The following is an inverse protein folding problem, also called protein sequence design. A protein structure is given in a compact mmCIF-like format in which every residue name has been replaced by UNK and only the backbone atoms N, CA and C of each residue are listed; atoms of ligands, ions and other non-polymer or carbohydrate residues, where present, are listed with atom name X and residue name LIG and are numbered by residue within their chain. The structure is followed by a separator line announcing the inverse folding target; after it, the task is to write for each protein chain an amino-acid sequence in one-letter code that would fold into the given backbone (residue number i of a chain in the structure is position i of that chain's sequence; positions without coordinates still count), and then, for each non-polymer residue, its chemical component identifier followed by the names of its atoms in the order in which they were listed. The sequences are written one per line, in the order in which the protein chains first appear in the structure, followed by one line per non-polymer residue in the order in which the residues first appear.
data_IF_709417046926
#
_entry.id   IF_709417046926
#
_cell.length_a   1.000
_cell.length_b   1.000
_cell.length_c   1.000
_cell.angle_alpha   90.00
_cell.angle_beta   90.00
_cell.angle_gamma   90.00
#
_symmetry.space_group_name_H-M   'P 1'
#
loop_
_entity.id
_entity.type
_entity.pdbx_description
1 polymer ?
#
# COMPACT_ATOMS: atom_id res chain seq x y z
N UNK A 1 -62.46 -3.41 13.54
CA UNK A 1 -61.82 -2.35 12.81
C UNK A 1 -60.92 -2.12 14.33
N UNK A 2 -60.14 -2.88 15.55
CA UNK A 2 -59.04 -3.03 16.31
C UNK A 2 -58.04 -3.72 14.78
N UNK A 3 -58.48 -4.73 14.12
CA UNK A 3 -56.90 -5.10 13.47
C UNK A 3 -56.49 -4.21 12.17
N UNK A 4 -57.30 -3.43 11.89
CA UNK A 4 -57.54 -2.09 10.61
C UNK A 4 -56.37 -1.23 11.45
N UNK A 5 -56.63 -0.77 12.80
CA UNK A 5 -55.56 -0.05 13.39
C UNK A 5 -54.56 -0.11 13.91
N UNK A 6 -54.51 -1.65 14.58
CA UNK A 6 -52.51 -2.15 14.55
C UNK A 6 -51.85 -2.33 13.30
N UNK A 7 -52.74 -2.81 12.05
CA UNK A 7 -52.21 -2.06 10.92
C UNK A 7 -51.87 -1.03 10.41
N UNK A 8 -52.57 -0.14 10.26
CA UNK A 8 -51.86 1.21 10.42
C UNK A 8 -50.71 1.67 11.03
N UNK A 9 -50.61 1.31 12.58
CA UNK A 9 -49.74 1.23 13.55
C UNK A 9 -48.83 0.36 12.92
N UNK A 10 -48.45 -0.39 12.59
CA UNK A 10 -47.26 -1.13 12.87
C UNK A 10 -46.67 -0.56 11.29
N UNK A 11 -47.17 -0.37 10.47
CA UNK A 11 -47.35 0.55 9.01
C UNK A 11 -46.34 1.49 9.08
N UNK A 12 -47.14 2.67 10.28
CA UNK A 12 -46.41 3.48 10.30
C UNK A 12 -44.77 3.45 10.95
N UNK A 13 -44.72 2.42 12.01
CA UNK A 13 -43.35 2.10 13.16
C UNK A 13 -42.33 1.52 11.34
N UNK A 14 -42.65 0.49 10.77
CA UNK A 14 -42.17 0.26 9.87
C UNK A 14 -41.43 1.60 8.86
N UNK A 15 -42.03 2.81 8.18
CA UNK A 15 -42.02 3.72 7.84
C UNK A 15 -40.87 4.74 8.43
N UNK A 16 -40.72 4.70 10.10
CA UNK A 16 -39.93 5.33 10.93
C UNK A 16 -38.77 4.76 10.51
N UNK A 17 -39.04 3.30 11.32
CA UNK A 17 -37.41 2.62 10.96
C UNK A 17 -36.94 2.55 9.66
N UNK A 18 -37.56 2.43 8.40
CA UNK A 18 -36.94 2.57 7.20
C UNK A 18 -36.28 4.22 6.86
N UNK A 19 -36.78 4.80 7.56
CA UNK A 19 -36.40 6.20 7.34
C UNK A 19 -34.85 6.38 8.40
N UNK A 20 -35.05 6.00 9.49
CA UNK A 20 -33.45 5.86 10.22
C UNK A 20 -32.53 4.60 10.08
N UNK A 21 -32.74 3.88 9.06
CA UNK A 21 -31.87 3.17 8.56
C UNK A 21 -31.35 3.98 7.37
N UNK A 22 -31.77 4.33 6.33
CA UNK A 22 -31.67 5.23 5.75
C UNK A 22 -30.27 6.73 5.82
N UNK A 23 -30.85 7.03 7.23
CA UNK A 23 -30.11 7.94 8.25
C UNK A 23 -29.11 7.66 8.36
N UNK A 24 -28.51 6.17 9.16
CA UNK A 24 -27.61 6.17 9.74
C UNK A 24 -26.64 5.30 8.37
N UNK A 25 -27.21 4.88 6.97
CA UNK A 25 -26.38 4.08 5.78
C UNK A 25 -25.58 5.67 5.35
N UNK A 26 -26.35 6.85 5.37
CA UNK A 26 -25.87 7.74 5.06
C UNK A 26 -24.89 8.36 6.20
N UNK A 27 -24.95 8.11 7.20
CA UNK A 27 -24.03 8.55 8.16
C UNK A 27 -22.42 7.68 8.39
N UNK A 28 -22.69 6.31 8.14
CA UNK A 28 -21.75 5.69 7.99
C UNK A 28 -21.12 5.92 6.40
N UNK A 29 -21.73 6.26 5.53
CA UNK A 29 -21.00 6.27 4.04
C UNK A 29 -20.28 7.90 4.43
N UNK A 30 -20.95 8.76 5.50
CA UNK A 30 -20.16 10.40 5.64
C UNK A 30 -18.86 9.78 6.61
N UNK A 31 -19.05 8.79 7.49
CA UNK A 31 -17.49 8.41 8.68
C UNK A 31 -16.47 7.87 7.59
N UNK A 32 -17.06 6.78 6.52
CA UNK A 32 -15.88 6.21 5.84
C UNK A 32 -15.23 7.49 4.77
N UNK A 33 -16.27 8.31 4.44
CA UNK A 33 -15.25 9.00 3.69
C UNK A 33 -14.31 10.22 4.64
N UNK A 34 -14.54 10.75 5.64
CA UNK A 34 -13.81 11.10 6.38
C UNK A 34 -12.93 10.13 6.80
N UNK A 35 -13.32 8.96 7.20
CA UNK A 35 -11.78 8.61 7.46
C UNK A 35 -10.63 7.80 6.38
N UNK A 36 -11.13 7.72 5.38
CA UNK A 36 -10.42 8.17 4.32
C UNK A 36 -9.67 9.33 3.91
N UNK A 37 -10.12 10.37 4.58
CA UNK A 37 -9.58 11.76 4.10
C UNK A 37 -8.39 12.21 4.85
N UNK A 38 -8.96 11.59 6.19
CA UNK A 38 -7.79 11.42 7.70
C UNK A 38 -6.82 10.43 7.25
N UNK A 39 -6.67 9.02 6.50
CA UNK A 39 -5.68 8.66 6.27
C UNK A 39 -4.59 9.03 4.79
N UNK A 40 -5.63 9.79 3.86
CA UNK A 40 -4.84 10.50 3.01
C UNK A 40 -4.03 11.47 3.94
N UNK A 41 -4.53 12.85 4.54
CA UNK A 41 -3.60 13.21 5.61
C UNK A 41 -2.30 12.76 6.42
N UNK A 42 -2.85 11.95 7.09
CA UNK A 42 -1.50 11.15 7.66
C UNK A 42 -0.36 10.66 6.75
N UNK A 43 -1.04 10.47 5.60
CA UNK A 43 0.23 9.60 4.90
C UNK A 43 0.89 10.97 4.63
N UNK A 44 -0.04 11.99 3.64
CA UNK A 44 0.79 12.75 3.93
C UNK A 44 1.93 13.95 4.43
N UNK A 45 1.56 13.79 5.70
CA UNK A 45 2.35 14.33 6.74
C UNK A 45 3.58 13.18 6.92
N UNK A 46 3.28 12.35 7.03
CA UNK A 46 4.35 10.76 7.23
C UNK A 46 5.05 11.30 6.64
N UNK A 47 5.14 11.46 4.84
CA UNK A 47 5.80 11.74 3.87
C UNK A 47 6.44 12.98 4.69
N UNK A 48 5.89 14.07 4.43
CA UNK A 48 6.64 15.64 5.21
C UNK A 48 7.57 15.32 6.06
N UNK A 49 7.22 14.53 7.07
CA UNK A 49 8.09 14.54 7.98
C UNK A 49 9.37 13.85 7.64
N UNK A 50 9.28 12.89 6.47
CA UNK A 50 10.59 12.03 6.23
C UNK A 50 10.96 12.93 5.48
N UNK A 51 10.33 14.21 4.54
CA UNK A 51 11.32 14.95 3.49
C UNK A 51 12.01 16.34 4.89
N UNK A 52 11.41 16.84 5.79
CA UNK A 52 12.04 17.18 6.52
C UNK A 52 13.24 16.62 7.36
N UNK A 53 13.27 15.34 7.89
CA UNK A 53 14.52 14.78 8.46
C UNK A 53 15.44 14.88 7.35
N UNK A 54 15.33 14.35 6.12
CA UNK A 54 16.11 14.22 4.88
C UNK A 54 16.66 15.69 4.82
N UNK A 55 15.93 16.48 4.65
CA UNK A 55 16.39 17.78 4.81
C UNK A 55 16.95 18.71 6.03
N UNK A 56 17.03 17.82 6.82
CA UNK A 56 18.02 18.50 8.46
C UNK A 56 19.12 17.79 8.10
N UNK A 57 19.11 16.88 7.74
CA UNK A 57 20.63 15.72 7.46
C UNK A 57 21.34 16.48 6.73
N UNK A 58 21.45 16.69 5.60
CA UNK A 58 21.51 17.80 4.24
C UNK A 58 21.98 18.81 4.84
N UNK A 59 21.04 19.82 5.63
CA UNK A 59 21.76 21.07 6.42
C UNK A 59 22.80 20.96 7.03
N UNK A 60 22.53 19.77 8.04
CA UNK A 60 24.12 19.32 8.94
C UNK A 60 25.38 19.09 8.79
N UNK A 61 25.13 18.12 7.41
CA UNK A 61 26.22 18.18 7.09
C UNK A 61 27.31 19.06 5.98
N UNK A 62 26.20 20.15 5.68
CA UNK A 62 26.57 21.08 4.85
C UNK A 62 26.91 22.29 5.76
N UNK A 63 26.00 22.82 6.86
CA UNK A 63 26.23 24.28 7.69
C UNK A 63 25.97 23.87 8.76
N UNK A 64 26.10 22.93 9.64
CA UNK A 64 25.36 22.71 11.13
C UNK A 64 24.78 24.40 11.72
N UNK A 65 25.43 25.24 11.91
CA UNK A 65 24.93 26.43 12.44
C UNK A 65 23.11 26.76 11.32
N UNK A 66 23.14 26.51 10.62
CA UNK A 66 21.89 26.72 9.43
C UNK A 66 20.87 25.79 10.22
N UNK A 67 20.67 24.84 10.74
CA UNK A 67 19.71 23.80 11.67
C UNK A 67 18.92 25.50 12.24
N UNK A 68 18.97 25.81 13.58
CA UNK A 68 18.40 26.68 13.99
C UNK A 68 17.60 27.46 12.67
N UNK A 69 18.03 27.93 11.52
CA UNK A 69 17.19 28.97 11.22
C UNK A 69 16.40 27.90 10.24
N UNK A 70 16.52 26.56 9.75
CA UNK A 70 15.67 26.21 9.17
C UNK A 70 14.40 25.42 9.79
N UNK A 71 15.02 25.48 11.52
CA UNK A 71 13.47 24.71 12.14
C UNK A 71 12.36 26.36 12.32
N UNK A 72 13.01 27.44 12.59
CA UNK A 72 12.80 28.44 12.78
C UNK A 72 11.44 28.80 11.87
N UNK A 73 12.49 28.17 10.11
CA UNK A 73 11.68 29.05 8.95
C UNK A 73 10.60 27.74 9.38
N UNK A 74 10.33 26.53 9.63
CA UNK A 74 9.29 25.41 9.28
C UNK A 74 8.22 26.02 10.70
N UNK A 75 8.64 26.64 11.82
CA UNK A 75 7.83 26.94 12.37
C UNK A 75 7.12 28.58 12.36
N UNK A 76 7.70 28.83 11.08
CA UNK A 76 6.87 30.33 10.67
C UNK A 76 5.47 29.62 9.70
N UNK A 77 6.12 28.65 8.69
CA UNK A 77 5.04 27.62 8.02
C UNK A 77 3.64 27.52 9.04
N UNK A 78 3.75 27.08 9.85
CA UNK A 78 2.80 26.33 10.77
C UNK A 78 2.38 27.76 11.32
N UNK A 79 2.99 28.79 11.28
CA UNK A 79 1.97 30.19 11.45
C UNK A 79 1.44 30.77 10.96
N UNK A 80 1.13 30.67 9.53
CA UNK A 80 0.82 30.82 8.23
C UNK A 80 1.69 32.16 7.38
N UNK A 81 3.09 32.40 7.78
CA UNK A 81 3.39 32.97 6.88
C UNK A 81 4.52 31.95 6.48
N UNK A 82 4.35 32.04 5.19
CA UNK A 82 5.40 31.31 4.02
C UNK A 82 6.54 32.10 3.90
N UNK A 83 7.80 31.60 4.16
CA UNK A 83 9.26 32.73 3.97
C UNK A 83 10.05 31.59 2.96
N UNK A 84 10.16 32.61 2.21
CA UNK A 84 11.60 32.25 1.07
C UNK A 84 12.64 32.23 2.18
N UNK A 85 13.20 31.09 1.86
CA UNK A 85 14.39 30.67 2.13
C UNK A 85 15.02 31.55 1.41
N UNK A 86 15.94 32.84 1.70
CA UNK A 86 16.46 33.50 0.94
C UNK A 86 17.73 32.74 0.97
N UNK A 87 18.03 32.10 -0.21
CA UNK A 87 19.64 31.53 -0.46
C UNK A 87 20.43 32.91 -0.40
N UNK A 88 21.44 32.76 0.01
CA UNK A 88 22.68 33.56 0.50
C UNK A 88 23.14 33.90 -1.23
N UNK A 89 22.75 35.16 -1.64
CA UNK A 89 23.34 35.43 -3.15
C UNK A 89 24.33 35.83 -2.81
N UNK A 90 25.39 34.49 -3.52
CA UNK A 90 26.52 34.54 -3.54
C UNK A 90 26.85 35.84 -5.36
N UNK A 91 26.77 36.88 -4.94
CA UNK A 91 26.41 37.61 -6.68
C UNK A 91 27.92 37.09 -7.65
N UNK A 92 28.13 36.21 -8.59
CA UNK A 92 28.78 36.31 -9.93
C UNK A 92 27.98 36.51 -10.74
N UNK A 93 27.73 36.93 -11.81
CA UNK A 93 27.15 37.00 -12.81
C UNK A 93 27.06 36.03 -13.83
N UNK A 94 26.64 34.92 -14.18
CA UNK A 94 27.39 33.97 -15.08
C UNK A 94 26.10 34.68 -16.23
N UNK A 95 26.45 34.65 -17.61
CA UNK A 95 25.69 34.74 -18.65
C UNK A 95 24.61 33.92 -19.31
N UNK A 96 23.51 34.73 -19.61
CA UNK A 96 22.30 33.57 -19.42
C UNK A 96 22.73 33.05 -21.59
N UNK A 97 22.77 31.42 -21.21
CA UNK A 97 22.49 30.60 -22.60
C UNK A 97 21.06 30.89 -22.74
N UNK A 98 20.79 31.35 -24.10
CA UNK A 98 19.20 31.32 -24.64
C UNK A 98 19.42 30.13 -24.57
N UNK A 99 17.48 29.38 -24.20
CA UNK A 99 17.37 28.14 -24.54
C UNK A 99 17.56 28.24 -26.44
N UNK A 100 18.45 26.67 -26.28
CA UNK A 100 18.34 26.17 -27.69
C UNK A 100 17.15 25.33 -28.10
N UNK A 101 16.23 25.84 -29.27
CA UNK A 101 15.53 25.13 -29.44
C UNK A 101 16.40 24.15 -30.78
N UNK A 102 16.06 22.66 -30.13
CA UNK A 102 16.76 21.75 -31.07
C UNK A 102 15.97 20.85 -30.78
N UNK A 103 14.79 20.36 -31.22
CA UNK A 103 13.55 19.07 -31.89
C UNK A 103 14.13 18.75 -33.19
N UNK A 104 15.53 18.52 -32.88
CA UNK A 104 15.94 17.10 -34.23
C UNK A 104 14.99 15.67 -34.22
N UNK A 105 14.05 15.50 -34.95
CA UNK A 105 13.58 14.42 -35.09
C UNK A 105 14.41 13.50 -34.71
N UNK A 106 14.29 12.21 -34.29
CA UNK A 106 14.57 11.11 -33.88
C UNK A 106 13.73 10.04 -34.89
N UNK A 107 14.30 9.95 -36.26
CA UNK A 107 14.48 9.24 -36.89
C UNK A 107 14.00 7.56 -36.31
N UNK A 108 12.54 7.00 -37.11
CA UNK A 108 12.64 5.50 -36.83
C UNK A 108 13.37 4.46 -37.77
N UNK A 109 14.54 4.30 -36.69
CA UNK A 109 15.15 2.82 -37.16
C UNK A 109 15.63 2.33 -35.65
N UNK A 110 14.92 1.42 -35.09
CA UNK A 110 15.66 0.53 -34.18
C UNK A 110 14.79 -1.10 -33.95
N UNK A 111 15.49 -2.05 -35.65
CA UNK A 111 14.86 -2.69 -36.45
C UNK A 111 16.65 -3.62 -36.67
N UNK A 112 17.32 -3.75 -35.76
CA UNK A 112 18.60 -4.18 -36.12
C UNK A 112 19.73 -4.69 -35.26
N UNK A 113 19.35 -5.36 -34.23
CA UNK A 113 20.18 -5.93 -32.72
C UNK A 113 19.66 -7.52 -32.71
N UNK A 114 19.02 -8.54 -33.16
CA UNK A 114 19.02 -9.61 -32.66
C UNK A 114 19.42 -10.53 -34.25
N UNK A 115 20.55 -10.79 -34.50
CA UNK A 115 20.84 -11.86 -35.45
C UNK A 115 22.45 -12.28 -35.70
N UNK A 116 22.36 -13.98 -35.21
CA UNK A 116 23.49 -14.62 -35.01
C UNK A 116 24.84 -14.76 -34.16
N UNK A 117 24.68 -15.62 -33.20
CA UNK A 117 24.84 -16.98 -33.46
C UNK A 117 25.09 -18.00 -32.31
N UNK A 118 25.62 -19.39 -32.04
CA UNK A 118 24.62 -20.11 -31.47
C UNK A 118 25.09 -21.27 -30.75
N UNK A 119 24.78 -22.30 -29.99
CA UNK A 119 25.06 -23.70 -29.35
C UNK A 119 25.69 -23.65 -28.63
N UNK A 120 25.28 -24.56 -27.27
CA UNK A 120 26.38 -25.69 -26.34
C UNK A 120 25.17 -26.44 -25.88
N UNK A 121 24.92 -27.25 -26.06
CA UNK A 121 23.97 -28.74 -25.30
C UNK A 121 24.96 -29.14 -24.37
N UNK A 122 24.69 -29.68 -22.93
CA UNK A 122 24.85 -30.69 -22.52
C UNK A 122 23.72 -30.55 -21.06
N UNK A 123 23.83 -32.29 -20.97
CA UNK A 123 22.78 -32.93 -20.41
C UNK A 123 22.93 -33.10 -19.30
N UNK A 124 21.61 -33.24 -17.91
CA UNK A 124 21.68 -34.50 -17.18
C UNK A 124 22.27 -34.55 -16.18
N UNK A 125 22.03 -34.03 -14.86
CA UNK A 125 22.06 -35.38 -13.42
C UNK A 125 21.25 -34.91 -12.67
N UNK A 126 20.52 -35.99 -12.22
CA UNK A 126 19.74 -36.20 -11.16
C UNK A 126 20.40 -36.46 -9.92
N UNK A 127 20.55 -35.93 -8.63
CA UNK A 127 20.58 -36.41 -7.31
C UNK A 127 19.70 -36.07 -6.37
N UNK A 128 18.45 -37.13 -5.91
CA UNK A 128 18.05 -36.98 -4.60
C UNK A 128 19.42 -37.22 -3.04
N UNK A 129 19.28 -35.83 -2.48
CA UNK A 129 20.00 -36.31 -1.01
C UNK A 129 19.10 -36.05 0.32
N UNK A 130 17.86 -36.38 1.07
CA UNK A 130 17.78 -36.29 2.22
C UNK A 130 18.28 -35.47 2.97
N UNK A 131 17.31 -35.10 4.00
CA UNK A 131 17.54 -34.65 5.40
C UNK A 131 18.42 -33.87 6.24
N UNK A 132 18.71 -33.39 6.92
CA UNK A 132 18.96 -32.47 7.98
C UNK A 132 18.62 -31.22 8.82
N UNK A 133 17.89 -31.26 10.07
CA UNK A 133 17.80 -30.20 10.66
C UNK A 133 18.56 -29.51 11.48
N UNK A 134 19.07 -28.05 10.86
CA UNK A 134 19.25 -27.41 12.34
C UNK A 134 19.13 -26.18 12.43
N UNK A 135 18.61 -25.55 13.05
CA UNK A 135 18.40 -24.42 13.59
C UNK A 135 18.65 -23.17 13.94
N UNK A 136 18.49 -21.80 13.42
CA UNK A 136 18.36 -20.24 14.09
C UNK A 136 19.20 -19.61 13.06
N UNK A 137 18.78 -17.86 13.49
CA UNK A 137 19.21 -17.15 13.33
C UNK A 137 20.53 -16.22 12.12
N UNK A 138 19.57 -15.19 11.75
CA UNK A 138 20.45 -14.06 11.63
C UNK A 138 21.35 -13.63 10.07
N UNK A 139 20.05 -12.77 8.97
CA UNK A 139 20.83 -12.42 7.91
C UNK A 139 19.55 -11.17 8.13
N UNK A 140 19.71 -10.25 7.92
CA UNK A 140 19.49 -8.71 7.24
C UNK A 140 20.28 -8.84 6.33
N UNK A 141 19.85 -8.23 5.06
CA UNK A 141 19.72 -7.03 4.46
C UNK A 141 19.35 -7.29 2.76
N UNK A 142 19.59 -6.35 1.75
CA UNK A 142 18.40 -5.22 1.92
C UNK A 142 17.70 -5.54 0.31
N UNK A 143 16.92 -4.72 -0.11
CA UNK A 143 16.48 -3.94 -1.24
C UNK A 143 16.28 -5.00 -2.77
N UNK A 144 14.84 -5.71 -3.17
CA UNK A 144 14.41 -5.24 -4.13
C UNK A 144 12.82 -5.28 -4.17
N UNK A 145 12.91 -3.72 -4.65
CA UNK A 145 11.76 -2.83 -5.09
C UNK A 145 11.02 -3.41 -6.33
N UNK A 146 10.23 -4.22 -6.22
CA UNK A 146 9.69 -4.67 -7.63
C UNK A 146 8.21 -3.41 -7.35
N UNK A 147 8.03 -2.66 -8.25
CA UNK A 147 6.85 -1.94 -8.54
C UNK A 147 5.81 -3.07 -8.88
N UNK A 148 4.80 -3.29 -8.43
CA UNK A 148 3.75 -4.25 -9.56
C UNK A 148 2.71 -3.22 -9.81
N UNK A 149 2.55 -3.08 -10.78
CA UNK A 149 1.46 -1.95 -11.45
C UNK A 149 0.22 -2.69 -10.31
N UNK A 150 -0.81 -1.46 -10.23
CA UNK A 150 -2.29 -1.47 -10.24
C UNK A 150 -3.36 -2.03 -10.98
N UNK A 151 -3.84 -3.05 -10.62
CA UNK A 151 -5.18 -3.52 -11.65
C UNK A 151 -6.37 -3.13 -10.63
N UNK A 152 -6.97 -2.04 -10.43
CA UNK A 152 -7.99 -1.79 -10.42
C UNK A 152 -9.01 -2.97 -10.42
N UNK A 153 -9.46 -3.72 -9.38
CA UNK A 153 -10.63 -4.71 -9.16
C UNK A 153 -10.91 -4.70 -7.82
N UNK A 154 -11.34 -3.80 -7.31
CA UNK A 154 -11.46 -4.38 -5.65
C UNK A 154 -13.02 -4.12 -6.11
N UNK A 155 -13.90 -5.10 -6.14
CA UNK A 155 -15.06 -5.50 -5.47
C UNK A 155 -14.93 -5.21 -4.44
N UNK A 156 -15.83 -4.95 -3.41
CA UNK A 156 -15.18 -4.58 -1.84
C UNK A 156 -16.01 -6.15 -0.97
N UNK A 157 -15.04 -7.41 -1.06
CA UNK A 157 -14.62 -8.88 -0.44
C UNK A 157 -14.76 -8.08 0.98
N UNK A 158 -15.61 -8.88 1.67
CA UNK A 158 -15.52 -8.37 3.03
C UNK A 158 -14.52 -8.89 3.82
N UNK A 159 -13.77 -7.88 4.60
CA UNK A 159 -12.46 -8.22 4.79
C UNK A 159 -12.48 -9.82 6.40
N UNK A 160 -11.83 -10.45 5.50
CA UNK A 160 -11.92 -11.73 6.24
C UNK A 160 -11.15 -11.58 7.19
N UNK A 161 -11.55 -12.03 8.37
CA UNK A 161 -10.56 -11.81 9.92
C UNK A 161 -9.75 -13.06 10.12
N UNK A 162 -8.36 -12.96 9.47
CA UNK A 162 -7.33 -14.00 9.65
C UNK A 162 -6.80 -14.19 11.17
N UNK A 163 -7.19 -12.97 11.69
CA UNK A 163 -5.76 -12.85 13.06
C UNK A 163 -6.17 -13.71 14.00
N UNK A 164 -7.38 -14.12 14.28
CA UNK A 164 -8.23 -15.21 15.46
C UNK A 164 -7.37 -16.78 15.16
N UNK A 165 -6.58 -16.86 13.57
CA UNK A 165 -5.90 -18.34 13.11
C UNK A 165 -4.67 -18.47 13.38
N UNK A 166 -3.91 -19.04 13.72
CA UNK A 166 -2.66 -19.82 14.44
C UNK A 166 -1.77 -19.90 13.12
N UNK A 167 -0.42 -19.72 12.31
CA UNK A 167 -0.25 -19.76 11.37
C UNK A 167 -0.33 -21.21 10.86
N UNK A 168 -0.47 -22.58 11.67
CA UNK A 168 -0.36 -23.43 11.40
C UNK A 168 -1.89 -24.08 11.14
N UNK A 169 -3.18 -22.97 11.52
CA UNK A 169 -4.32 -23.02 11.03
C UNK A 169 -4.55 -22.73 9.78
N UNK A 170 -4.00 -21.50 9.49
CA UNK A 170 -3.72 -21.04 7.92
C UNK A 170 -3.27 -22.06 7.23
N UNK A 171 -2.22 -22.82 7.16
CA UNK A 171 -1.76 -23.55 6.66
C UNK A 171 -2.46 -24.40 6.53
N UNK A 172 -2.92 -25.14 7.32
CA UNK A 172 -3.97 -26.58 7.05
C UNK A 172 -5.17 -26.38 6.46
N UNK A 173 -6.14 -25.19 6.34
CA UNK A 173 -7.36 -24.12 6.19
C UNK A 173 -6.51 -23.91 4.15
N UNK A 174 -5.33 -23.30 4.07
CA UNK A 174 -5.04 -23.31 2.98
C UNK A 174 -4.68 -25.02 1.98
N UNK A 175 -4.16 -26.33 2.66
CA UNK A 175 -4.13 -26.97 2.23
C UNK A 175 -5.06 -27.61 2.19
N UNK A 176 -6.64 -27.64 2.80
CA UNK A 176 -7.65 -27.91 2.67
C UNK A 176 -8.53 -27.19 1.65
N UNK A 177 -7.66 -26.54 1.01
CA UNK A 177 -8.13 -25.82 -0.03
C UNK A 177 -7.58 -25.94 -1.46
N UNK A 178 -6.52 -26.60 -1.15
CA UNK A 178 -5.89 -27.08 -2.14
C UNK A 178 -4.86 -25.77 -2.71
N UNK A 179 -4.41 -25.08 -1.78
CA UNK A 179 -3.65 -24.20 -2.32
C UNK A 179 -1.94 -24.44 -1.65
N UNK A 180 -1.13 -24.73 -2.42
CA UNK A 180 0.32 -24.82 -2.60
C UNK A 180 0.99 -23.73 -1.16
N UNK A 181 1.53 -24.69 -0.11
CA UNK A 181 1.49 -23.90 1.08
C UNK A 181 3.23 -23.56 0.64
N UNK A 182 4.14 -24.44 0.46
CA UNK A 182 5.37 -24.29 -0.07
C UNK A 182 6.17 -23.02 -0.46
N UNK A 183 6.64 -22.41 0.56
CA UNK A 183 7.67 -21.28 0.62
C UNK A 183 6.42 -20.08 0.40
N UNK A 184 5.42 -20.11 0.60
CA UNK A 184 4.42 -18.50 1.07
C UNK A 184 4.60 -18.22 2.50
N UNK A 185 4.96 -16.80 2.50
CA UNK A 185 4.43 -16.44 3.94
C UNK A 185 3.13 -15.81 3.76
N UNK A 186 3.06 -16.02 5.27
CA UNK A 186 1.48 -15.71 5.85
C UNK A 186 0.38 -14.32 5.26
N UNK A 187 1.09 -13.42 4.79
CA UNK A 187 0.29 -12.61 4.26
C UNK A 187 -0.02 -12.68 2.51
N UNK A 188 0.55 -14.03 1.86
CA UNK A 188 0.46 -14.91 0.80
C UNK A 188 -0.72 -15.45 0.86
N UNK A 189 -0.35 -16.48 1.63
CA UNK A 189 -1.78 -16.96 1.81
C UNK A 189 -3.36 -16.74 2.21
N UNK A 190 -3.08 -15.44 3.24
CA UNK A 190 -4.17 -14.70 3.71
C UNK A 190 -5.23 -14.20 2.14
N UNK A 191 -3.85 -13.60 1.37
CA UNK A 191 -4.61 -13.23 0.54
C UNK A 191 -5.05 -14.33 -0.92
N UNK A 192 -4.11 -15.06 -1.04
CA UNK A 192 -4.53 -16.55 -1.92
C UNK A 192 -5.79 -17.32 -1.29
N UNK A 193 -6.26 -17.05 0.06
CA UNK A 193 -7.79 -17.69 0.97
C UNK A 193 -8.70 -16.56 0.08
N UNK A 194 -8.56 -15.49 0.49
CA UNK A 194 -9.40 -14.37 -0.20
C UNK A 194 -9.80 -14.88 -1.27
N UNK A 195 -8.72 -14.62 -2.49
CA UNK A 195 -8.84 -14.49 -3.77
C UNK A 195 -9.68 -16.36 -4.32
N UNK A 196 -9.36 -17.12 -3.41
CA UNK A 196 -10.39 -18.26 -3.68
C UNK A 196 -11.71 -18.06 -3.38
N UNK A 197 -12.15 -17.22 -2.27
CA UNK A 197 -13.54 -17.01 -1.99
C UNK A 197 -13.82 -17.39 -1.09
N UNK A 198 -12.83 -17.80 -0.12
CA UNK A 198 -13.11 -18.56 1.46
C UNK A 198 -14.16 -17.48 2.25
N UNK A 199 -14.83 -17.74 2.66
CA UNK A 199 -15.65 -17.08 3.68
C UNK A 199 -15.63 -16.96 5.21
N UNK A 200 -16.07 -15.98 5.71
CA UNK A 200 -15.98 -15.89 7.32
C UNK A 200 -16.48 -16.93 8.18
N UNK A 201 -17.60 -17.50 7.75
CA UNK A 201 -18.22 -19.02 7.88
C UNK A 201 -17.46 -19.80 8.01
N UNK A 202 -16.76 -20.32 6.92
CA UNK A 202 -16.02 -21.23 6.81
C UNK A 202 -14.70 -21.30 7.46
N UNK A 203 -14.13 -19.97 7.89
CA UNK A 203 -12.88 -19.61 8.69
C UNK A 203 -13.72 -20.45 10.44
N UNK A 204 -14.72 -19.65 10.66
CA UNK A 204 -15.53 -20.24 11.68
C UNK A 204 -15.98 -21.68 12.23
N UNK A 205 -16.12 -22.30 10.98
CA UNK A 205 -16.52 -23.69 11.01
C UNK A 205 -15.88 -24.78 11.08
N UNK A 206 -14.30 -24.04 10.50
CA UNK A 206 -12.85 -24.84 10.97
C UNK A 206 -12.66 -24.79 12.21
N UNK A 207 -12.76 -23.89 12.71
CA UNK A 207 -12.07 -22.87 14.40
C UNK A 207 -13.09 -24.20 14.99
N UNK A 208 -14.21 -24.79 14.25
CA UNK A 208 -15.06 -25.39 15.38
C UNK A 208 -14.62 -27.05 15.76
N UNK A 209 -14.06 -27.08 14.77
CA UNK A 209 -13.91 -28.88 14.09
C UNK A 209 -12.48 -29.46 14.59
#
# INVERSE_FOLDING_TARGET
MLLATTFNQTQVQIDVLQAEIIRLQNEVASLQAHQQAVQSASKAAESALTQIRTALQMIESVSPNDVATFKDAIAQIFQGEVLALNASIDTDPQPEVAPSDSWTEIDEDIDSYYKANPVAETEDTTLETTAVVVEEDDYQDPEETLVEQKEDTSESQAELDFSSLTWVQIKRLASSMGIDINRRKRPHLEKALSDIGVTQSEIDQFLKG
#
